data_IF_539804823319
#
_entry.id   IF_539804823319
#
_cell.length_a   1.000
_cell.length_b   1.000
_cell.length_c   1.000
_cell.angle_alpha   90.00
_cell.angle_beta   90.00
_cell.angle_gamma   90.00
#
_symmetry.space_group_name_H-M   'P 1'
#
loop_
_entity.id
_entity.type
_entity.pdbx_description
1 polymer ?
#
# COMPACT_ATOMS: atom_id res chain seq x y z
N UNK A 1 -16.51 34.70 -18.24
CA UNK A 1 -16.08 35.74 -16.96
C UNK A 1 -14.96 35.83 -16.59
N UNK A 2 -13.69 36.72 -17.08
CA UNK A 2 -12.32 36.41 -16.10
C UNK A 2 -11.92 38.01 -15.55
N UNK A 3 -12.43 38.46 -14.99
CA UNK A 3 -12.04 39.70 -14.30
C UNK A 3 -11.50 38.78 -12.86
N UNK A 4 -10.22 39.00 -13.31
CA UNK A 4 -8.77 38.64 -12.22
C UNK A 4 -8.57 40.10 -10.93
N UNK A 5 -9.40 41.05 -11.01
CA UNK A 5 -9.47 41.63 -10.29
C UNK A 5 -10.91 41.39 -9.02
N UNK A 6 -11.69 40.47 -9.49
CA UNK A 6 -12.71 39.49 -8.51
C UNK A 6 -12.61 38.79 -8.07
N UNK A 7 -11.94 37.42 -8.95
CA UNK A 7 -11.78 35.98 -8.48
C UNK A 7 -10.43 35.55 -9.11
N UNK A 8 -9.63 34.83 -8.19
CA UNK A 8 -8.41 34.37 -8.74
C UNK A 8 -9.26 33.08 -9.10
N UNK A 9 -8.54 32.38 -10.28
CA UNK A 9 -8.58 31.00 -10.70
C UNK A 9 -8.25 30.03 -9.51
N UNK A 10 -7.19 30.10 -9.02
CA UNK A 10 -6.92 29.30 -7.76
C UNK A 10 -7.39 28.87 -6.78
N UNK A 11 -8.21 29.80 -6.47
CA UNK A 11 -9.28 29.87 -5.11
C UNK A 11 -10.14 28.94 -5.71
N UNK A 12 -11.13 29.38 -6.92
CA UNK A 12 -11.94 28.64 -7.27
C UNK A 12 -11.26 27.37 -7.41
N UNK A 13 -10.24 26.70 -7.96
CA UNK A 13 -10.03 25.71 -8.08
C UNK A 13 -10.37 24.77 -6.77
N UNK A 14 -9.32 25.21 -5.65
CA UNK A 14 -9.89 24.66 -3.94
C UNK A 14 -11.13 25.10 -4.04
N UNK A 15 -11.79 26.03 -4.25
CA UNK A 15 -13.16 25.71 -3.75
C UNK A 15 -13.85 24.78 -4.30
N UNK A 16 -13.80 24.60 -5.34
CA UNK A 16 -14.64 23.26 -6.14
C UNK A 16 -13.96 21.88 -5.78
N UNK A 17 -12.79 21.96 -5.51
CA UNK A 17 -11.92 20.77 -4.86
C UNK A 17 -12.68 19.94 -3.49
N UNK A 18 -12.76 21.62 -2.45
CA UNK A 18 -13.65 21.25 -1.55
C UNK A 18 -14.82 20.51 -1.63
N UNK A 19 -15.93 21.08 -2.16
CA UNK A 19 -16.91 20.73 -2.44
C UNK A 19 -17.18 19.13 -3.55
N UNK A 20 -16.21 18.71 -3.58
CA UNK A 20 -16.11 17.63 -4.37
C UNK A 20 -17.10 16.54 -4.38
N UNK A 21 -17.61 15.99 -2.91
CA UNK A 21 -18.87 15.58 -2.59
C UNK A 21 -20.38 16.36 -2.94
N UNK A 22 -20.19 17.50 -2.76
CA UNK A 22 -21.65 17.62 -3.28
C UNK A 22 -21.37 17.98 -4.82
N UNK A 23 -20.58 18.39 -5.59
CA UNK A 23 -20.28 18.54 -7.25
C UNK A 23 -20.67 16.59 -7.62
N UNK A 24 -20.54 15.87 -6.81
CA UNK A 24 -20.65 14.40 -7.01
C UNK A 24 -21.99 13.98 -6.81
N UNK A 25 -22.66 14.28 -5.79
CA UNK A 25 -24.04 14.17 -5.36
C UNK A 25 -25.00 14.46 -7.14
N UNK A 26 -24.49 15.60 -8.07
CA UNK A 26 -24.93 16.35 -9.22
C UNK A 26 -25.07 15.23 -10.55
N UNK A 27 -23.99 14.31 -10.09
CA UNK A 27 -23.59 13.01 -10.86
C UNK A 27 -24.86 12.17 -11.25
N UNK A 28 -25.96 12.10 -12.85
CA UNK A 28 -26.70 11.44 -12.99
C UNK A 28 -26.39 10.30 -14.15
N UNK A 29 -27.39 8.80 -14.15
CA UNK A 29 -27.08 7.93 -14.94
C UNK A 29 -26.52 6.91 -14.43
N UNK A 30 -26.94 5.58 -14.75
CA UNK A 30 -26.97 4.55 -14.31
C UNK A 30 -25.48 3.72 -14.66
N UNK A 31 -25.20 4.06 -16.30
CA UNK A 31 -23.97 3.88 -17.03
C UNK A 31 -22.61 4.79 -16.68
N UNK A 32 -22.79 5.66 -18.15
CA UNK A 32 -21.42 6.79 -18.07
C UNK A 32 -22.71 7.63 -17.20
N UNK A 33 -22.35 8.24 -15.76
CA UNK A 33 -22.61 9.38 -15.06
C UNK A 33 -21.61 10.75 -15.81
N UNK A 34 -22.51 11.42 -15.83
CA UNK A 34 -22.35 13.26 -15.99
C UNK A 34 -22.89 13.89 -15.17
N UNK A 35 -22.56 15.14 -15.12
CA UNK A 35 -22.41 16.23 -13.99
C UNK A 35 -23.85 16.83 -14.23
N UNK A 36 -24.50 16.94 -13.88
CA UNK A 36 -25.76 18.20 -14.26
C UNK A 36 -24.96 19.89 -14.28
N UNK A 37 -24.34 20.30 -15.13
CA UNK A 37 -24.65 21.51 -15.07
C UNK A 37 -25.07 22.81 -14.71
N UNK A 38 -26.66 22.57 -14.49
CA UNK A 38 -27.31 23.18 -14.20
C UNK A 38 -26.70 23.62 -12.46
N UNK A 39 -26.98 22.28 -11.94
CA UNK A 39 -26.40 22.36 -10.68
C UNK A 39 -25.06 22.85 -10.04
N UNK A 40 -24.51 22.64 -10.67
CA UNK A 40 -22.97 22.97 -11.06
C UNK A 40 -22.72 24.56 -10.71
N UNK A 41 -23.42 24.82 -11.82
CA UNK A 41 -23.27 26.24 -12.23
C UNK A 41 -24.27 27.32 -11.24
N UNK A 42 -25.11 26.76 -10.42
CA UNK A 42 -25.67 27.26 -9.53
C UNK A 42 -25.43 27.62 -8.30
N UNK A 43 -24.15 26.39 -7.93
CA UNK A 43 -23.43 26.80 -6.62
C UNK A 43 -23.17 28.15 -6.24
N UNK A 44 -23.79 28.64 -5.06
CA UNK A 44 -23.40 29.53 -4.49
C UNK A 44 -21.88 29.53 -4.22
N UNK A 45 -21.25 30.41 -4.50
CA UNK A 45 -19.77 30.77 -4.24
C UNK A 45 -19.72 32.10 -3.23
N UNK A 46 -19.06 32.10 -2.29
CA UNK A 46 -19.09 33.34 -1.46
C UNK A 46 -17.66 34.13 -2.02
N UNK A 47 -17.10 34.91 -2.58
CA UNK A 47 -15.87 35.37 -3.14
C UNK A 47 -15.26 36.41 -2.29
N UNK A 48 -14.46 36.03 -1.21
CA UNK A 48 -13.84 36.79 -0.12
C UNK A 48 -12.93 38.33 -0.83
N UNK A 49 -11.99 38.99 -0.62
CA UNK A 49 -11.55 40.20 -0.77
C UNK A 49 -10.46 39.53 -1.46
N UNK A 50 -9.68 39.68 -2.65
CA UNK A 50 -8.62 39.39 -3.16
C UNK A 50 -7.33 38.77 -2.31
N UNK A 51 -7.17 39.64 -1.43
CA UNK A 51 -6.46 39.54 -0.89
C UNK A 51 -6.26 38.40 0.11
N UNK A 52 -7.39 38.18 0.70
CA UNK A 52 -7.82 37.27 1.65
C UNK A 52 -7.86 35.98 0.33
N UNK A 53 -8.22 35.92 -0.75
CA UNK A 53 -8.10 34.91 -1.86
C UNK A 53 -6.88 34.26 -1.77
N UNK A 54 -5.81 35.44 -1.61
CA UNK A 54 -4.42 35.41 -2.19
C UNK A 54 -3.82 34.11 -1.00
N UNK A 55 -3.68 34.73 0.62
CA UNK A 55 -3.64 34.09 1.42
C UNK A 55 -3.77 32.79 1.92
N UNK A 56 -5.39 32.59 1.05
CA UNK A 56 -5.80 31.40 1.34
C UNK A 56 -4.88 30.49 0.20
N UNK A 57 -4.82 30.71 -0.98
CA UNK A 57 -3.72 29.99 -1.97
C UNK A 57 -2.73 29.79 -1.28
N UNK A 58 -1.71 30.89 -0.71
CA UNK A 58 -0.41 30.16 -0.42
C UNK A 58 -0.13 29.17 0.52
N UNK A 59 -1.32 29.64 1.43
CA UNK A 59 -1.39 28.39 2.65
C UNK A 59 -1.67 26.96 1.76
N UNK A 60 -2.72 27.30 0.97
CA UNK A 60 -2.77 26.16 0.62
C UNK A 60 -2.44 25.18 -0.43
N UNK A 61 -1.56 26.42 -1.07
CA UNK A 61 -0.22 25.68 -1.71
C UNK A 61 1.38 24.95 -1.68
N UNK A 62 1.07 25.89 -0.12
CA UNK A 62 2.46 25.46 0.90
C UNK A 62 1.81 23.67 0.88
N UNK A 63 0.86 23.58 1.97
CA UNK A 63 0.61 22.24 1.67
C UNK A 63 0.47 21.37 1.08
N UNK A 64 -0.02 21.31 -0.20
CA UNK A 64 0.10 20.65 -1.43
C UNK A 64 1.27 20.37 -2.06
N UNK A 65 2.33 20.90 -2.01
CA UNK A 65 3.79 21.34 -2.21
C UNK A 65 4.38 20.27 -1.06
N UNK A 66 3.89 20.20 0.20
CA UNK A 66 4.72 19.49 1.35
C UNK A 66 4.38 17.68 0.94
N UNK A 67 2.98 17.89 0.56
CA UNK A 67 2.16 16.46 0.22
C UNK A 67 2.75 15.79 -0.79
N UNK A 68 3.28 16.90 -1.82
CA UNK A 68 3.59 16.03 -2.94
C UNK A 68 5.23 15.49 -2.65
N UNK A 69 6.47 16.34 -2.19
CA UNK A 69 7.62 16.56 -1.45
C UNK A 69 7.85 14.92 -0.63
N UNK A 70 6.49 15.17 0.23
CA UNK A 70 6.74 13.93 1.02
C UNK A 70 6.39 12.49 0.30
N UNK A 71 5.20 12.35 -0.72
CA UNK A 71 5.11 11.29 -1.15
C UNK A 71 6.11 10.72 -2.33
N UNK A 72 6.99 11.85 -2.69
CA UNK A 72 7.89 11.56 -3.75
C UNK A 72 9.12 10.94 -2.69
N UNK A 73 9.71 11.42 -1.88
CA UNK A 73 10.75 11.15 -0.47
C UNK A 73 10.22 9.52 -0.34
N UNK A 74 8.64 9.31 -0.29
CA UNK A 74 8.14 7.95 0.09
C UNK A 74 8.19 6.62 -1.21
N UNK A 75 8.35 7.46 -2.42
CA UNK A 75 8.66 6.51 -3.10
C UNK A 75 10.64 6.73 -3.93
N UNK A 76 10.79 7.14 -3.67
CA UNK A 76 12.18 7.34 -3.54
C UNK A 76 12.78 6.24 -2.62
N UNK A 77 12.33 6.35 -1.08
CA UNK A 77 12.56 5.56 -0.17
C UNK A 77 12.46 3.93 -0.59
N UNK A 78 11.26 3.89 -0.87
CA UNK A 78 10.54 2.46 -1.79
C UNK A 78 11.54 1.83 -2.51
N UNK A 79 12.19 2.88 -3.82
CA UNK A 79 13.02 2.16 -4.61
C UNK A 79 14.41 1.94 -4.19
N UNK A 80 14.91 3.06 -3.05
CA UNK A 80 16.03 2.66 -2.40
C UNK A 80 16.16 0.59 -1.69
N UNK A 81 15.05 0.96 -0.93
CA UNK A 81 14.52 -0.34 -0.35
C UNK A 81 14.81 -1.26 -0.97
N UNK A 82 14.43 -1.10 -2.86
CA UNK A 82 14.64 -2.10 -3.02
C UNK A 82 15.91 -2.82 -3.58
N UNK A 83 16.61 -1.21 -4.05
CA UNK A 83 18.03 -1.50 -4.36
C UNK A 83 18.57 -2.09 -3.29
N UNK A 84 18.40 -1.70 -2.15
CA UNK A 84 19.52 -2.32 -0.97
C UNK A 84 18.81 -3.84 -0.71
N UNK A 85 18.23 -4.19 -0.91
CA UNK A 85 17.40 -5.67 -0.52
C UNK A 85 17.89 -6.72 -1.23
N UNK A 86 17.77 -6.22 -2.49
CA UNK A 86 18.41 -6.55 -3.79
C UNK A 86 19.79 -6.96 -3.68
N UNK A 87 20.74 -5.37 -3.36
CA UNK A 87 22.13 -5.91 -3.46
C UNK A 87 22.38 -6.35 -2.21
N UNK A 88 21.77 -6.60 -0.71
CA UNK A 88 22.20 -7.44 0.38
C UNK A 88 22.34 -8.90 -0.44
N UNK A 89 21.29 -9.64 -1.09
CA UNK A 89 20.87 -10.91 -1.78
C UNK A 89 21.47 -11.19 -3.24
N UNK A 90 22.36 -10.59 -3.45
CA UNK A 90 22.94 -10.21 -4.55
C UNK A 90 24.45 -11.75 -4.42
N UNK A 91 24.78 -12.31 -5.67
CA UNK A 91 25.90 -13.00 -5.93
C UNK A 91 26.47 -12.53 -5.81
N UNK A 92 27.52 -11.26 -5.42
CA UNK A 92 28.19 -10.34 -5.67
C UNK A 92 28.62 -10.46 -4.08
N UNK A 93 27.40 -10.59 -2.84
CA UNK A 93 27.54 -10.48 -1.86
C UNK A 93 27.65 -12.10 -1.23
N UNK A 94 27.11 -12.89 -1.90
CA UNK A 94 26.98 -14.16 -1.19
C UNK A 94 27.42 -15.16 -2.30
N UNK A 95 28.04 -15.81 -1.41
CA UNK A 95 29.33 -17.32 -2.32
C UNK A 95 28.74 -18.06 -2.46
N UNK A 96 27.35 -19.03 -2.02
CA UNK A 96 27.50 -20.12 -1.68
C UNK A 96 26.18 -20.74 -2.24
N UNK A 97 26.31 -21.49 -3.66
CA UNK A 97 24.92 -22.07 -4.08
C UNK A 97 24.39 -22.81 -3.36
N UNK A 98 22.94 -23.52 -3.34
CA UNK A 98 21.82 -23.97 -3.42
C UNK A 98 21.33 -24.14 -4.01
N UNK A 99 20.84 -25.47 -4.60
CA UNK A 99 19.04 -25.60 -5.04
C UNK A 99 18.02 -25.51 -4.38
N UNK A 100 17.44 -25.01 -4.20
CA UNK A 100 16.25 -24.32 -2.97
C UNK A 100 15.54 -25.42 -3.23
N UNK A 101 14.98 -26.81 -3.67
CA UNK A 101 14.36 -27.88 -3.22
C UNK A 101 15.04 -28.67 -1.96
N UNK A 102 16.28 -28.36 -1.94
CA UNK A 102 17.04 -29.09 -1.20
C UNK A 102 17.04 -28.74 0.14
N UNK A 103 16.51 -27.38 0.60
CA UNK A 103 16.45 -26.77 1.05
C UNK A 103 15.35 -26.28 2.03
N UNK A 104 14.15 -26.55 1.01
CA UNK A 104 12.33 -26.42 1.75
C UNK A 104 11.70 -27.00 0.91
N UNK A 105 10.56 -27.54 1.67
CA UNK A 105 9.60 -27.68 1.53
C UNK A 105 8.29 -27.65 0.95
N UNK A 106 8.00 -27.68 -0.09
CA UNK A 106 6.89 -27.00 -0.51
C UNK A 106 5.21 -27.93 -0.24
N UNK A 107 4.23 -27.28 0.26
CA UNK A 107 3.36 -27.75 0.64
C UNK A 107 2.15 -27.05 -0.50
N UNK A 108 1.46 -27.69 -1.56
CA UNK A 108 0.27 -27.13 -2.10
C UNK A 108 -0.76 -27.33 -1.52
N UNK A 109 -1.56 -26.20 -1.66
CA UNK A 109 -2.96 -25.89 -1.02
C UNK A 109 -3.83 -27.04 -1.45
N UNK A 110 -5.01 -27.06 -0.92
CA UNK A 110 -6.46 -28.23 -0.96
C UNK A 110 -7.28 -27.12 -1.55
N UNK A 111 -6.71 -27.05 -3.17
CA UNK A 111 -7.54 -26.23 -4.31
C UNK A 111 -8.92 -26.45 -4.10
N UNK A 112 -9.67 -27.47 -3.88
CA UNK A 112 -10.88 -28.08 -3.85
C UNK A 112 -11.93 -27.72 -2.37
N UNK A 113 -11.21 -27.19 -1.22
CA UNK A 113 -12.06 -26.50 -0.05
C UNK A 113 -12.46 -25.55 0.08
N UNK A 114 -13.93 -25.19 0.10
CA UNK A 114 -14.69 -24.15 0.47
C UNK A 114 -13.92 -23.67 1.66
N UNK A 115 -13.10 -22.77 2.01
CA UNK A 115 -13.29 -22.32 4.02
C UNK A 115 -14.37 -22.15 4.53
N UNK A 116 -14.95 -22.85 5.29
CA UNK A 116 -16.11 -22.58 5.71
C UNK A 116 -16.06 -21.24 6.88
N UNK A 117 -16.81 -20.67 6.69
CA UNK A 117 -17.40 -18.58 7.06
C UNK A 117 -16.39 -19.23 8.26
N UNK A 118 -16.15 -18.08 9.46
CA UNK A 118 -15.98 -17.90 10.36
C UNK A 118 -15.26 -16.59 10.95
N UNK A 119 -14.46 -16.57 11.65
CA UNK A 119 -13.78 -14.64 12.29
C UNK A 119 -12.58 -15.04 12.70
N UNK A 120 -11.78 -16.42 13.47
CA UNK A 120 -10.71 -16.10 13.93
C UNK A 120 -9.61 -15.91 12.57
N UNK A 121 -9.40 -16.63 11.53
CA UNK A 121 -8.28 -16.35 10.36
C UNK A 121 -8.80 -16.16 9.62
N UNK A 122 -8.03 -15.13 8.64
CA UNK A 122 -7.98 -14.97 7.18
C UNK A 122 -7.61 -15.95 6.18
N UNK A 123 -8.60 -16.09 5.92
CA UNK A 123 -8.26 -16.50 4.30
C UNK A 123 -7.75 -15.61 2.93
N UNK A 124 -6.80 -16.39 2.50
CA UNK A 124 -5.54 -15.95 1.77
C UNK A 124 -6.16 -16.53 0.31
N UNK A 125 -6.27 -16.13 -0.87
CA UNK A 125 -6.69 -16.52 -2.15
C UNK A 125 -5.66 -15.84 -2.91
N UNK A 126 -5.01 -16.60 -3.91
CA UNK A 126 -4.20 -15.77 -5.21
C UNK A 126 -3.18 -15.22 -4.21
N UNK A 127 -2.71 -15.15 -3.35
CA UNK A 127 -1.61 -14.27 -3.03
C UNK A 127 -2.44 -12.66 -2.32
N UNK A 128 -3.83 -12.32 -2.20
CA UNK A 128 -4.22 -12.04 -1.43
C UNK A 128 -5.26 -12.56 -0.11
N UNK A 129 -4.89 -10.98 1.15
CA UNK A 129 -6.02 -11.31 1.95
C UNK A 129 -7.41 -11.41 1.63
N UNK A 130 -8.34 -12.31 1.55
CA UNK A 130 -9.78 -12.11 1.12
C UNK A 130 -10.53 -11.12 2.24
N UNK A 131 -11.29 -10.55 1.97
CA UNK A 131 -12.81 -10.35 2.69
C UNK A 131 -13.02 -11.41 3.61
N UNK A 132 -13.18 -12.88 3.75
CA UNK A 132 -13.52 -13.70 4.55
C UNK A 132 -12.57 -13.99 5.43
N UNK A 133 -13.46 -14.86 6.66
CA UNK A 133 -12.18 -15.55 7.09
C UNK A 133 -13.11 -16.96 7.69
N UNK A 134 -12.44 -17.53 8.57
CA UNK A 134 -12.52 -18.85 8.80
C UNK A 134 -12.12 -18.98 10.35
N UNK A 135 -12.58 -19.99 10.90
CA UNK A 135 -12.42 -20.81 11.87
C UNK A 135 -11.73 -21.57 12.19
N UNK A 136 -10.41 -22.41 11.12
CA UNK A 136 -9.90 -23.02 10.94
C UNK A 136 -8.66 -22.96 9.94
N UNK A 137 -7.66 -23.16 10.07
CA UNK A 137 -6.16 -22.56 9.58
C UNK A 137 -5.87 -24.12 8.90
N UNK A 138 -4.47 -24.02 7.87
CA UNK A 138 -4.54 -25.05 7.22
C UNK A 138 -2.76 -24.77 7.11
N UNK A 139 -2.30 -23.30 7.51
CA UNK A 139 -1.14 -23.09 7.69
C UNK A 139 -0.92 -22.46 9.09
N UNK A 140 0.29 -22.70 9.53
CA UNK A 140 0.56 -22.19 10.72
C UNK A 140 1.08 -20.66 10.59
N UNK A 141 2.01 -20.16 11.96
CA UNK A 141 2.76 -18.64 11.49
C UNK A 141 3.77 -18.49 10.80
N UNK A 142 4.25 -17.39 10.62
CA UNK A 142 5.58 -17.50 9.77
C UNK A 142 5.59 -18.17 8.32
N UNK A 143 4.37 -18.25 7.85
CA UNK A 143 4.73 -19.10 5.92
C UNK A 143 4.53 -18.28 5.23
N UNK A 144 5.30 -18.73 4.08
CA UNK A 144 5.37 -18.15 3.14
C UNK A 144 4.48 -18.80 1.63
N UNK A 145 3.53 -17.73 1.13
CA UNK A 145 2.75 -18.21 0.26
C UNK A 145 3.23 -17.83 -1.65
N UNK A 146 2.86 -18.47 -2.23
CA UNK A 146 3.49 -18.01 -3.60
C UNK A 146 2.35 -18.05 -4.30
N UNK A 147 1.29 -17.58 -5.30
CA UNK A 147 -0.02 -17.75 -5.59
C UNK A 147 0.45 -18.38 -6.70
N UNK A 148 -0.48 -19.47 -7.05
CA UNK A 148 -0.15 -20.26 -8.22
C UNK A 148 -1.12 -20.33 -9.89
N UNK A 149 -2.23 -19.14 -9.53
CA UNK A 149 -2.83 -18.82 -10.68
C UNK A 149 -3.23 -17.71 -10.55
N UNK A 150 -3.87 -17.48 -11.83
CA UNK A 150 -4.49 -15.48 -11.98
C UNK A 150 -3.68 -14.65 -12.59
N UNK A 151 -4.38 -13.42 -12.39
CA UNK A 151 -3.85 -11.93 -12.27
C UNK A 151 -2.16 -12.13 -11.32
N UNK A 152 -2.21 -12.41 -10.41
CA UNK A 152 -1.57 -12.94 -8.94
C UNK A 152 -0.75 -13.96 -9.23
N UNK A 153 -0.85 -14.64 -10.14
CA UNK A 153 0.26 -15.79 -10.23
C UNK A 153 2.10 -15.21 -10.07
N UNK A 154 2.82 -16.21 -9.05
CA UNK A 154 3.92 -15.87 -8.82
C UNK A 154 4.39 -14.73 -7.61
N UNK A 155 2.94 -14.06 -7.29
CA UNK A 155 3.50 -12.99 -6.00
C UNK A 155 3.75 -14.30 -4.67
N UNK A 156 4.64 -13.75 -4.18
CA UNK A 156 5.38 -13.82 -2.77
C UNK A 156 4.60 -12.66 -1.87
N UNK A 157 4.45 -13.40 -0.33
CA UNK A 157 4.50 -12.98 0.34
C UNK A 157 4.32 -13.93 1.75
N UNK A 158 4.25 -13.23 2.94
CA UNK A 158 4.81 -13.70 3.93
C UNK A 158 3.22 -13.21 5.41
N UNK A 159 3.45 -14.39 6.03
CA UNK A 159 2.13 -14.24 7.03
C UNK A 159 2.59 -14.63 8.48
N UNK A 160 2.48 -13.35 9.03
CA UNK A 160 2.83 -13.84 10.34
C UNK A 160 1.89 -14.23 11.30
N UNK A 161 0.93 -14.45 10.64
CA UNK A 161 -0.23 -15.09 11.81
C UNK A 161 -0.56 -16.37 10.68
N UNK A 162 -0.94 -17.87 11.69
CA UNK A 162 -2.10 -18.78 11.26
C UNK A 162 -3.10 -17.88 10.02
N UNK A 163 -3.10 -18.78 9.28
CA UNK A 163 -3.61 -18.58 7.58
C UNK A 163 -4.35 -19.70 7.13
N UNK A 164 -5.35 -19.79 6.53
CA UNK A 164 -6.25 -20.75 5.33
C UNK A 164 -6.03 -20.49 3.99
N UNK A 165 -5.20 -20.40 3.75
CA UNK A 165 -4.41 -20.58 2.04
C UNK A 165 -5.56 -21.84 1.19
N UNK A 166 -5.47 -20.90 0.27
CA UNK A 166 -5.70 -21.33 -1.11
C UNK A 166 -5.38 -20.69 -2.33
N UNK A 167 -5.36 -21.59 -3.53
CA UNK A 167 -4.93 -20.76 -4.44
C UNK A 167 -3.71 -20.08 -4.73
N UNK A 168 -2.78 -21.06 -4.14
CA UNK A 168 -1.61 -20.50 -4.21
C UNK A 168 -0.77 -21.88 -3.54
N UNK A 169 0.80 -22.17 -3.24
CA UNK A 169 1.54 -22.74 -2.83
C UNK A 169 2.71 -22.46 -1.92
N UNK A 170 3.02 -23.09 -0.87
CA UNK A 170 4.02 -22.46 0.07
C UNK A 170 5.16 -23.15 0.80
N UNK A 171 5.40 -22.56 0.89
CA UNK A 171 7.52 -22.77 1.47
C UNK A 171 7.63 -22.83 3.01
N UNK A 172 8.07 -23.85 3.13
CA UNK A 172 8.93 -24.43 4.31
C UNK A 172 10.64 -24.28 4.24
N UNK A 173 11.59 -23.63 5.10
CA UNK A 173 12.93 -24.50 5.38
C UNK A 173 12.97 -25.70 6.33
N UNK A 174 13.40 -26.65 5.58
CA UNK A 174 13.40 -28.03 6.11
C UNK A 174 14.31 -28.29 7.65
N UNK A 175 15.20 -27.35 7.59
CA UNK A 175 16.51 -27.44 8.18
C UNK A 175 17.24 -25.94 9.24
N UNK A 176 17.28 -26.48 10.16
CA UNK A 176 18.31 -24.78 10.71
C UNK A 176 19.18 -24.18 10.08
N UNK A 177 19.72 -24.80 8.86
CA UNK A 177 20.44 -23.65 8.01
C UNK A 177 19.92 -22.93 7.43
N UNK A 178 18.52 -22.75 7.17
CA UNK A 178 17.45 -21.65 6.66
C UNK A 178 16.89 -21.01 7.08
N UNK A 179 17.20 -19.41 7.57
CA UNK A 179 16.04 -18.70 8.06
C UNK A 179 14.83 -18.32 7.21
N UNK A 180 13.57 -18.85 7.61
CA UNK A 180 11.91 -18.55 7.09
C UNK A 180 12.20 -17.57 6.59
N UNK A 181 12.59 -16.36 7.29
CA UNK A 181 12.43 -14.64 6.53
C UNK A 181 13.22 -14.01 5.63
N UNK A 182 14.53 -14.79 6.02
CA UNK A 182 16.02 -14.64 4.85
C UNK A 182 15.03 -15.21 3.43
N UNK A 183 14.47 -16.63 3.48
CA UNK A 183 14.17 -17.01 2.51
C UNK A 183 12.53 -16.35 1.83
N UNK A 184 12.08 -15.99 2.93
CA UNK A 184 11.13 -14.87 2.05
C UNK A 184 11.73 -13.78 1.24
N UNK A 185 12.44 -13.01 1.82
CA UNK A 185 13.05 -12.05 1.47
C UNK A 185 14.00 -12.23 0.09
N UNK A 186 14.64 -13.21 0.20
CA UNK A 186 15.33 -13.70 -1.07
C UNK A 186 14.10 -14.38 -2.11
N UNK A 187 13.36 -14.49 -1.84
CA UNK A 187 12.04 -15.06 -2.73
C UNK A 187 11.96 -13.68 -3.11
N UNK A 188 11.37 -12.94 -2.42
CA UNK A 188 11.15 -11.20 -3.06
C UNK A 188 11.99 -10.48 -3.57
N UNK A 189 13.11 -11.11 -3.49
CA UNK A 189 14.04 -10.06 -4.50
C UNK A 189 14.22 -10.70 -5.91
N UNK A 190 13.80 -11.93 -5.93
CA UNK A 190 13.43 -12.68 -6.97
C UNK A 190 12.35 -12.76 -7.93
N UNK A 191 11.50 -11.82 -7.34
CA UNK A 191 10.01 -12.31 -8.01
C UNK A 191 10.13 -11.52 -9.20
N UNK A 192 10.72 -10.94 -9.86
CA UNK A 192 10.48 -11.33 -11.26
C UNK A 192 10.75 -12.78 -11.91
N UNK A 193 12.18 -13.16 -11.57
CA UNK A 193 12.31 -14.67 -11.95
C UNK A 193 11.38 -15.23 -11.76
N UNK A 194 10.71 -15.26 -10.12
CA UNK A 194 9.52 -16.14 -10.35
C UNK A 194 8.46 -15.70 -11.33
N UNK A 195 7.96 -14.28 -11.73
CA UNK A 195 7.14 -13.98 -12.83
C UNK A 195 7.63 -14.95 -14.40
N UNK A 196 8.81 -14.70 -14.37
CA UNK A 196 9.28 -15.38 -16.39
C UNK A 196 8.35 -16.93 -16.04
N UNK A 197 8.52 -17.73 -14.84
CA UNK A 197 8.22 -18.81 -14.41
C UNK A 197 6.63 -19.12 -15.35
N UNK A 198 5.82 -17.67 -15.37
CA UNK A 198 4.47 -18.31 -15.43
C UNK A 198 3.96 -18.75 -17.07
N UNK A 199 3.38 -20.06 -17.04
CA UNK A 199 2.68 -20.50 -18.01
C UNK A 199 1.83 -19.13 -19.40
N UNK A 200 2.36 -19.90 -20.38
CA UNK A 200 1.63 -18.91 -21.88
C UNK A 200 0.06 -19.28 -21.17
N UNK A 201 -0.50 -20.43 -21.07
CA UNK A 201 -1.85 -20.24 -21.21
C UNK A 201 -3.15 -19.09 -20.81
N UNK A 202 -4.07 -19.39 -20.76
CA UNK A 202 -5.40 -18.28 -20.87
C UNK A 202 -5.31 -18.13 -19.54
N UNK A 203 -5.15 -18.63 -18.46
CA UNK A 203 -5.15 -18.16 -16.92
C UNK A 203 -3.74 -18.56 -16.97
N UNK A 204 -2.73 -17.59 -16.54
CA UNK A 204 -1.25 -17.84 -16.01
C UNK A 204 -0.96 -18.72 -14.30
N UNK A 205 -0.17 -19.32 -14.91
CA UNK A 205 0.31 -20.47 -13.57
C UNK A 205 1.60 -20.15 -13.09
N UNK A 206 2.15 -20.24 -11.79
CA UNK A 206 3.29 -20.80 -11.42
C UNK A 206 3.43 -21.66 -10.88
N UNK A 207 4.18 -22.72 -11.39
CA UNK A 207 4.11 -24.59 -10.41
C UNK A 207 5.40 -24.14 -8.99
N UNK A 208 5.10 -25.04 -8.05
CA UNK A 208 5.52 -24.90 -7.17
C UNK A 208 7.16 -25.77 -7.69
N UNK A 209 7.25 -26.83 -8.49
CA UNK A 209 8.01 -27.12 -9.30
C UNK A 209 9.04 -27.09 -10.46
N UNK A 210 8.63 -25.43 -10.26
CA UNK A 210 9.31 -24.59 -11.11
C UNK A 210 10.38 -23.51 -10.17
N UNK A 211 9.73 -22.85 -9.42
CA UNK A 211 10.13 -22.68 -8.26
C UNK A 211 11.09 -23.33 -7.46
N UNK A 212 10.70 -24.85 -7.31
CA UNK A 212 11.60 -25.28 -6.32
C UNK A 212 13.58 -25.67 -7.10
N UNK A 213 13.15 -25.33 -8.42
CA UNK A 213 14.86 -25.90 -9.19
C UNK A 213 15.57 -24.26 -9.15
N UNK A 214 15.10 -22.95 -8.47
CA UNK A 214 15.33 -22.36 -8.74
C UNK A 214 16.87 -22.07 -7.50
N UNK A 215 17.40 -21.03 -7.26
CA UNK A 215 19.09 -21.47 -6.80
C UNK A 215 19.46 -20.30 -5.92
N UNK A 216 19.29 -20.53 -4.94
CA UNK A 216 19.61 -19.41 -3.65
C UNK A 216 20.84 -19.22 -3.25
N UNK A 217 21.62 -18.32 -2.50
CA UNK A 217 22.61 -17.81 -2.10
C UNK A 217 22.58 -18.02 -0.83
N UNK A 218 22.55 -18.77 -0.30
CA UNK A 218 22.90 -19.78 1.37
C UNK A 218 24.12 -18.78 2.14
N UNK A 219 24.15 -17.79 2.95
CA UNK A 219 25.19 -17.66 3.82
C UNK A 219 24.89 -18.10 4.81
N UNK A 220 26.45 -18.13 5.82
CA UNK A 220 26.17 -18.77 7.17
C UNK A 220 24.75 -18.36 7.67
N UNK A 221 23.95 -18.78 8.98
CA UNK A 221 22.30 -18.46 9.41
C UNK A 221 22.86 -16.91 10.37
N UNK A 222 24.35 -16.62 10.73
CA UNK A 222 24.39 -15.49 11.35
C UNK A 222 24.27 -14.35 10.38
N UNK A 223 24.56 -14.17 9.61
CA UNK A 223 24.76 -13.37 8.42
C UNK A 223 23.09 -13.23 7.92
N UNK A 224 22.33 -14.69 7.64
CA UNK A 224 21.05 -14.64 7.35
C UNK A 224 19.97 -13.69 8.43
N UNK A 225 20.33 -13.88 9.79
CA UNK A 225 19.82 -13.08 10.57
C UNK A 225 19.82 -11.93 11.08
N UNK A 226 21.53 -11.32 10.66
CA UNK A 226 21.82 -10.27 9.98
C UNK A 226 20.98 -9.65 9.06
N UNK A 227 20.86 -9.80 7.44
CA UNK A 227 20.18 -9.42 6.78
C UNK A 227 18.60 -9.57 7.33
N UNK A 228 18.30 -9.84 7.32
CA UNK A 228 17.13 -10.49 8.19
C UNK A 228 16.39 -8.92 9.23
N UNK A 229 17.65 -9.09 10.35
CA UNK A 229 16.80 -7.84 10.95
C UNK A 229 17.06 -6.52 10.39
N UNK A 230 18.03 -6.05 9.48
CA UNK A 230 18.05 -4.76 8.57
C UNK A 230 16.94 -4.88 7.75
N UNK A 231 16.03 -6.33 7.28
CA UNK A 231 15.37 -5.88 6.13
C UNK A 231 14.49 -5.60 7.07
N UNK A 232 13.69 -6.07 8.18
CA UNK A 232 12.75 -6.03 8.86
C UNK A 232 12.34 -5.01 9.31
N UNK A 233 13.83 -4.32 10.21
CA UNK A 233 14.02 -2.61 10.46
C UNK A 233 13.06 -1.47 8.96
N UNK A 234 14.01 -2.07 7.78
CA UNK A 234 13.79 -0.86 7.02
C UNK A 234 11.82 -1.07 6.57
N UNK A 235 11.38 -2.31 6.53
CA UNK A 235 9.84 -2.67 6.25
C UNK A 235 9.24 -2.25 7.25
N UNK A 236 9.55 -2.06 8.33
CA UNK A 236 9.01 -1.39 10.16
C UNK A 236 8.73 0.12 9.37
N UNK A 237 9.61 0.63 9.61
CA UNK A 237 9.73 1.97 8.64
C UNK A 237 9.07 2.68 7.84
N UNK A 238 8.77 1.48 6.73
CA UNK A 238 7.66 1.81 5.23
C UNK A 238 6.73 1.65 5.26
N UNK A 239 5.73 0.31 6.53
CA UNK A 239 4.72 0.03 6.46
C UNK A 239 3.71 0.15 7.63
N UNK A 240 4.78 0.29 9.05
CA UNK A 240 3.70 1.20 10.04
C UNK A 240 2.82 2.31 10.33
N UNK A 241 1.72 2.09 10.71
CA UNK A 241 0.94 2.88 10.40
C UNK A 241 0.71 4.18 11.84
N UNK A 242 1.65 3.80 12.29
CA UNK A 242 1.91 4.71 14.19
C UNK A 242 2.94 5.26 13.60
N UNK A 243 4.37 4.42 13.34
CA UNK A 243 5.62 5.10 13.67
C UNK A 243 6.41 5.14 12.31
N UNK A 244 5.87 4.97 11.01
CA UNK A 244 6.64 4.93 9.46
C UNK A 244 5.93 6.26 9.29
N UNK A 245 6.49 6.24 8.05
CA UNK A 245 6.43 7.90 6.90
C UNK A 245 4.85 7.21 5.77
N UNK A 246 4.10 6.04 6.31
CA UNK A 246 2.91 6.31 6.09
C UNK A 246 1.85 6.62 6.56
N UNK A 247 2.48 7.08 8.07
CA UNK A 247 1.80 7.24 9.14
C UNK A 247 1.51 9.04 9.21
N UNK A 248 2.98 9.59 9.13
CA UNK A 248 3.15 11.12 8.53
C UNK A 248 2.11 11.64 7.70
N UNK A 249 2.50 11.04 6.02
CA UNK A 249 1.73 11.17 5.11
C UNK A 249 -0.21 11.37 5.22
N UNK A 250 -0.38 10.34 6.55
CA UNK A 250 -1.93 10.56 6.47
C UNK A 250 -2.07 11.80 7.64
N UNK A 251 -1.25 11.88 8.75
CA UNK A 251 -1.45 13.13 9.51
C UNK A 251 -1.54 14.30 8.59
N UNK A 252 -0.48 14.40 7.34
CA UNK A 252 -0.48 15.44 7.03
C UNK A 252 -1.37 15.67 5.75
N UNK A 253 -1.86 14.62 5.43
CA UNK A 253 -3.55 14.93 4.58
C UNK A 253 -5.10 14.90 5.59
N UNK A 254 -5.10 14.54 6.34
CA UNK A 254 -5.75 14.49 7.70
C UNK A 254 -5.86 16.20 7.73
N UNK A 255 -4.15 16.93 8.49
CA UNK A 255 -4.10 18.19 8.70
C UNK A 255 -4.49 19.33 7.56
N UNK A 256 -4.36 18.78 6.12
CA UNK A 256 -4.27 19.25 5.04
C UNK A 256 -5.81 19.39 4.65
N UNK A 257 -6.77 18.30 5.13
CA UNK A 257 -8.12 18.75 4.94
C UNK A 257 -8.32 19.04 5.94
N UNK A 258 -8.31 19.26 7.31
CA UNK A 258 -8.58 20.07 8.12
C UNK A 258 -8.83 21.38 8.17
N UNK A 259 -7.55 21.87 7.57
CA UNK A 259 -7.11 23.07 7.31
C UNK A 259 -7.48 23.85 6.21
N UNK A 260 -7.52 23.24 5.10
CA UNK A 260 -8.55 23.44 4.15
C UNK A 260 -9.79 23.85 4.01
N UNK A 261 -10.79 22.46 4.92
CA UNK A 261 -12.09 22.82 5.45
C UNK A 261 -12.40 24.09 5.87
N UNK A 262 -11.44 24.28 7.27
CA UNK A 262 -11.39 25.81 8.42
C UNK A 262 -11.37 26.91 7.56
N UNK A 263 -10.37 26.92 6.34
CA UNK A 263 -9.71 28.12 5.67
C UNK A 263 -10.89 28.32 4.96
N UNK A 264 -11.52 27.38 4.04
CA UNK A 264 -12.53 27.46 3.37
C UNK A 264 -14.33 27.62 3.68
N UNK A 265 -14.31 27.24 4.78
CA UNK A 265 -15.39 27.56 5.28
C UNK A 265 -15.58 28.86 6.13
N UNK A 266 -14.30 29.60 6.67
CA UNK A 266 -13.89 31.21 7.08
C UNK A 266 -14.19 31.72 5.93
N UNK A 267 -13.90 31.68 4.73
CA UNK A 267 -14.45 32.22 3.46
C UNK A 267 -15.50 32.56 3.07
N UNK A 268 -16.27 31.18 3.48
CA UNK A 268 -17.55 31.53 3.07
C UNK A 268 -18.60 31.92 4.36
N UNK A 269 -17.92 32.59 5.25
CA UNK A 269 -18.84 33.03 6.64
C UNK A 269 -19.60 31.91 7.47
N UNK A 270 -19.28 30.69 7.17
CA UNK A 270 -19.59 29.39 8.08
C UNK A 270 -19.12 29.26 9.25
N UNK A 271 -18.56 29.97 10.36
CA UNK A 271 -17.81 29.63 11.20
C UNK A 271 -18.86 29.55 12.35
N UNK A 272 -18.75 28.30 13.18
CA UNK A 272 -19.06 27.88 14.68
C UNK A 272 -17.76 27.88 15.23
N UNK A 273 -17.18 29.02 16.17
CA UNK A 273 -16.15 28.41 16.33
C UNK A 273 -16.29 27.87 17.81
N UNK A 274 -15.88 26.59 18.07
CA UNK A 274 -16.54 25.19 19.31
C UNK A 274 -15.37 25.64 19.69
N UNK A 275 -14.55 25.64 21.17
CA UNK A 275 -13.30 25.68 21.72
C UNK A 275 -12.69 24.79 21.73
N UNK A 276 -13.57 23.51 21.99
CA UNK A 276 -12.69 22.75 22.57
C UNK A 276 -11.89 22.01 21.62
N UNK A 277 -12.46 21.62 20.06
CA UNK A 277 -11.69 21.27 18.62
C UNK A 277 -10.10 22.00 18.71
N UNK A 278 -9.78 23.11 19.07
CA UNK A 278 -8.72 24.04 18.43
C UNK A 278 -7.22 23.65 19.49
N UNK A 279 -7.82 23.17 20.82
CA UNK A 279 -6.88 22.01 21.38
C UNK A 279 -6.26 21.20 21.39
N UNK A 280 -6.63 20.05 19.93
CA UNK A 280 -6.16 18.80 19.31
C UNK A 280 -5.21 19.01 18.31
N UNK A 281 -5.60 20.21 18.22
CA UNK A 281 -4.57 20.90 16.77
C UNK A 281 -3.72 21.66 16.71
N UNK A 282 -3.69 21.71 18.14
CA UNK A 282 -1.97 22.80 18.59
C UNK A 282 -1.29 21.80 19.98
N UNK A 283 -1.41 20.71 19.02
CA UNK A 283 -0.92 19.84 20.73
C UNK A 283 -0.04 18.87 20.12
N UNK A 284 -0.16 18.29 18.34
CA UNK A 284 0.38 17.13 17.82
C UNK A 284 1.21 17.98 16.78
#
# INVERSE_FOLDING_TARGET
MKDKETLRTKYLYYFLKNNINTIASFYRGSGIKHPNMSDILEMEIMIPSIQEQDRIIEILDKFTTFSAELKAELKARKEQYTYYRNYLLSEEKLNYIYQLKDLVEFRKDETSKIAPEGHLYPVVSGGETSKQKTDIYNREENFITISSSGANAGIVNFWSTKIFAKDCFSLEAKSNLLNQKYLYYWLKSNQEEIYKLKSLGTIPRVYAKDVENLKIQLPSIKIQNKIVDVLDNFEKICQDINVGLPSELNLREQQYAYYRDKLLSFAQGNLEVSPERERLARSS
#
